data_IF_088351025026
#
_entry.id   IF_088351025026
#
_cell.length_a   1.000
_cell.length_b   1.000
_cell.length_c   1.000
_cell.angle_alpha   90.00
_cell.angle_beta   90.00
_cell.angle_gamma   90.00
#
_symmetry.space_group_name_H-M   'P 1'
#
loop_
_entity.id
_entity.type
_entity.pdbx_description
1 polymer ?
#
# COMPACT_ATOMS: atom_id res chain seq x y z
N UNK A 1 17.34 3.34 -1.94
CA UNK A 1 16.49 3.23 -2.70
C UNK A 1 15.00 3.33 -2.38
N UNK A 2 14.62 2.75 -1.21
CA UNK A 2 13.14 3.11 -0.50
C UNK A 2 13.60 3.69 0.71
N UNK A 3 12.34 4.46 1.03
CA UNK A 3 12.61 5.61 2.68
C UNK A 3 13.01 4.60 3.74
N UNK A 4 13.78 4.95 5.16
CA UNK A 4 13.46 4.70 5.99
C UNK A 4 12.43 5.03 6.89
N UNK A 5 11.21 4.23 6.76
CA UNK A 5 10.15 4.87 7.92
C UNK A 5 10.43 4.70 9.63
N UNK A 6 11.74 4.09 10.11
CA UNK A 6 11.77 4.27 11.28
C UNK A 6 12.40 5.60 11.66
N UNK A 7 12.89 6.13 11.05
CA UNK A 7 13.87 7.84 10.59
C UNK A 7 12.79 8.58 10.04
N UNK A 8 11.30 8.43 10.40
CA UNK A 8 10.83 9.39 10.21
C UNK A 8 10.20 10.16 11.34
N UNK A 9 10.25 11.59 11.06
CA UNK A 9 10.19 12.27 12.32
C UNK A 9 8.54 12.67 12.39
N UNK A 10 8.51 12.31 13.99
CA UNK A 10 7.04 13.06 14.27
C UNK A 10 6.21 14.30 12.94
N UNK A 11 6.64 15.41 13.37
CA UNK A 11 6.33 16.23 12.26
C UNK A 11 6.15 16.16 10.88
N UNK A 12 5.91 14.84 10.37
CA UNK A 12 5.45 14.80 8.95
C UNK A 12 4.37 13.64 8.26
N UNK A 13 4.02 13.49 7.25
CA UNK A 13 3.04 12.39 6.53
C UNK A 13 3.82 11.72 6.04
N UNK A 14 3.50 10.35 7.02
CA UNK A 14 3.95 9.50 6.17
C UNK A 14 3.07 8.51 5.02
N UNK A 15 3.24 8.41 3.56
CA UNK A 15 2.28 8.05 2.61
C UNK A 15 3.01 6.84 1.48
N UNK A 16 2.41 5.63 1.52
CA UNK A 16 3.10 4.88 0.61
C UNK A 16 2.98 4.93 -0.98
N UNK A 17 2.05 5.79 -1.23
CA UNK A 17 1.59 6.25 -2.50
C UNK A 17 1.20 8.00 -2.68
N UNK A 18 0.66 8.68 -3.68
CA UNK A 18 -0.05 9.98 -3.74
C UNK A 18 -1.06 9.67 -5.58
N UNK A 19 -1.47 11.27 -5.08
CA UNK A 19 -1.71 11.15 -7.13
C UNK A 19 -1.22 11.13 -7.86
N UNK A 20 0.38 12.06 -7.78
CA UNK A 20 1.11 11.27 -8.64
C UNK A 20 2.10 10.79 -8.57
N UNK A 21 1.91 9.65 -7.88
CA UNK A 21 2.55 8.53 -8.11
C UNK A 21 1.54 7.66 -8.60
N UNK A 22 2.49 6.02 -8.73
CA UNK A 22 1.51 4.71 -8.59
C UNK A 22 0.83 4.13 -7.18
N UNK A 23 -0.44 4.16 -7.62
CA UNK A 23 -0.79 2.93 -6.24
C UNK A 23 0.28 1.89 -6.08
N UNK A 24 0.69 1.38 -4.88
CA UNK A 24 1.42 0.18 -4.48
C UNK A 24 0.90 -1.18 -5.49
N UNK A 25 -0.26 -1.09 -5.74
CA UNK A 25 -0.13 -2.56 -6.71
C UNK A 25 0.47 -1.89 -7.91
N UNK A 26 0.27 -0.98 -8.52
CA UNK A 26 0.68 -0.81 -9.83
C UNK A 26 2.21 -0.63 -10.20
N UNK A 27 2.30 0.11 -8.81
CA UNK A 27 4.08 0.38 -8.52
C UNK A 27 4.86 -1.38 -7.97
N UNK A 28 4.32 -2.46 -7.58
CA UNK A 28 4.46 -3.82 -7.15
C UNK A 28 4.98 -4.24 -8.67
N UNK A 29 4.24 -4.17 -9.39
CA UNK A 29 3.73 -4.53 -10.39
C UNK A 29 4.82 -4.52 -11.52
N UNK A 30 5.40 -3.09 -11.87
CA UNK A 30 5.70 -2.64 -12.96
C UNK A 30 7.40 -2.87 -12.86
N UNK A 31 7.73 -3.32 -11.39
CA UNK A 31 9.60 -3.88 -11.65
C UNK A 31 9.91 -4.74 -10.51
N UNK A 32 9.61 -6.13 -10.86
CA UNK A 32 9.88 -7.31 -10.23
C UNK A 32 10.83 -7.12 -9.23
N UNK A 33 12.05 -6.48 -10.10
CA UNK A 33 13.74 -7.04 -9.48
C UNK A 33 13.23 -5.93 -7.85
N UNK A 34 12.72 -4.97 -7.87
CA UNK A 34 12.48 -3.59 -7.40
C UNK A 34 11.63 -4.14 -6.10
N UNK A 35 10.49 -4.92 -6.67
CA UNK A 35 9.64 -5.57 -5.57
C UNK A 35 10.29 -6.47 -4.43
N UNK A 36 11.09 -7.38 -5.48
CA UNK A 36 11.31 -8.26 -4.59
C UNK A 36 12.87 -7.60 -3.26
N UNK A 37 13.49 -6.84 -3.86
CA UNK A 37 14.31 -5.80 -2.66
C UNK A 37 13.51 -5.12 -1.77
N UNK A 38 12.43 -4.61 -2.18
CA UNK A 38 11.49 -4.10 -1.11
C UNK A 38 10.83 -5.34 0.05
N UNK A 39 10.28 -6.58 -0.66
CA UNK A 39 10.00 -7.34 -0.10
C UNK A 39 10.59 -8.05 0.93
N UNK A 40 11.92 -8.29 0.47
CA UNK A 40 13.37 -8.65 1.49
C UNK A 40 13.42 -7.76 2.69
N UNK A 41 13.17 -6.52 2.63
CA UNK A 41 13.72 -5.23 3.70
C UNK A 41 12.38 -5.35 4.35
N UNK A 42 11.34 -5.46 4.12
CA UNK A 42 9.77 -5.75 5.00
C UNK A 42 10.36 -6.78 5.97
N UNK A 43 10.53 -8.03 5.13
CA UNK A 43 10.69 -9.13 5.84
C UNK A 43 11.74 -9.16 7.50
N UNK A 44 13.17 -8.24 7.30
CA UNK A 44 13.78 -7.96 7.71
C UNK A 44 13.66 -7.23 8.99
N UNK A 45 12.93 -6.10 8.56
CA UNK A 45 12.19 -5.13 9.82
C UNK A 45 11.01 -5.41 10.93
N UNK A 46 10.58 -6.63 10.34
CA UNK A 46 9.34 -6.71 11.61
C UNK A 46 8.99 -8.26 11.20
N UNK A 47 9.42 -9.44 10.40
CA UNK A 47 9.45 -10.30 10.46
C UNK A 47 10.36 -11.47 11.39
N UNK A 48 9.33 -12.47 12.06
CA UNK A 48 10.01 -13.40 13.11
C UNK A 48 10.75 -14.27 12.32
N UNK A 49 10.76 -14.31 11.18
CA UNK A 49 11.85 -15.36 10.43
C UNK A 49 13.11 -14.38 10.18
N UNK A 50 13.93 -15.39 10.03
CA UNK A 50 15.53 -14.80 9.80
C UNK A 50 15.25 -14.16 8.13
N UNK A 51 15.91 -13.51 7.41
CA UNK A 51 16.07 -12.67 6.38
C UNK A 51 15.88 -13.88 5.19
N UNK A 52 16.47 -15.29 5.49
CA UNK A 52 16.78 -16.53 4.81
C UNK A 52 15.05 -16.80 4.69
N UNK A 53 14.30 -16.90 4.99
CA UNK A 53 12.78 -17.67 5.16
C UNK A 53 11.54 -16.78 4.64
N UNK A 54 11.71 -15.52 4.16
CA UNK A 54 10.94 -15.13 3.14
C UNK A 54 10.58 -15.80 2.06
N UNK A 55 8.82 -15.84 1.93
CA UNK A 55 8.76 -16.52 0.76
C UNK A 55 9.20 -15.45 -0.54
N UNK A 56 9.38 -15.85 -1.48
CA UNK A 56 9.58 -15.34 -2.69
C UNK A 56 8.83 -14.01 -3.08
N UNK A 57 9.01 -12.77 -3.41
CA UNK A 57 8.14 -11.71 -3.74
C UNK A 57 7.10 -12.34 -4.61
N UNK A 58 5.80 -12.34 -4.74
CA UNK A 58 4.87 -12.43 -5.48
C UNK A 58 5.14 -11.72 -6.45
N UNK A 59 4.97 -11.70 -7.77
CA UNK A 59 5.01 -11.34 -9.20
C UNK A 59 3.24 -10.24 -9.51
N UNK A 60 2.69 -10.51 -9.01
CA UNK A 60 1.29 -9.54 -8.67
C UNK A 60 1.38 -9.34 -7.21
N UNK A 61 0.73 -8.31 -6.96
CA UNK A 61 0.25 -7.43 -5.89
C UNK A 61 -0.73 -8.38 -5.15
N UNK A 62 -0.20 -8.95 -4.14
CA UNK A 62 -1.66 -8.88 -3.50
C UNK A 62 -1.78 -9.04 -2.38
N UNK A 63 -3.11 -9.15 -1.51
CA UNK A 63 -3.47 -8.19 -0.34
C UNK A 63 -2.35 -8.13 0.75
N UNK A 64 -1.35 -9.54 1.61
CA UNK A 64 -0.89 -9.40 2.39
C UNK A 64 0.76 -8.58 1.93
N UNK A 65 0.97 -8.30 0.48
CA UNK A 65 2.19 -7.65 0.08
C UNK A 65 1.53 -5.74 0.23
N UNK A 66 0.18 -6.06 0.27
CA UNK A 66 -0.09 -4.00 0.24
C UNK A 66 -0.03 -3.74 2.40
N UNK A 67 -0.58 -5.61 2.74
CA UNK A 67 -0.66 -5.14 4.30
C UNK A 67 0.29 -5.07 4.76
N UNK A 68 1.37 -5.42 4.71
CA UNK A 68 2.84 -5.28 5.25
C UNK A 68 3.38 -4.01 4.45
N UNK A 69 3.36 -3.10 3.51
CA UNK A 69 3.43 -1.87 2.94
C UNK A 69 2.76 -0.95 4.27
N UNK A 70 1.10 -1.13 4.19
CA UNK A 70 0.13 -0.37 5.28
C UNK A 70 1.26 -0.53 6.72
N UNK A 71 1.14 -1.60 7.09
CA UNK A 71 1.74 -1.73 8.17
C UNK A 71 2.96 -0.47 8.82
N UNK A 72 4.18 -1.38 7.38
CA UNK A 72 5.35 -0.24 7.79
C UNK A 72 5.03 0.90 7.92
N UNK A 73 4.09 1.20 7.09
CA UNK A 73 3.94 3.17 7.12
C UNK A 73 2.85 3.57 8.36
N UNK A 74 2.34 2.83 8.84
CA UNK A 74 1.44 2.50 9.99
C UNK A 74 2.30 2.72 11.21
N UNK A 75 3.44 1.70 11.26
CA UNK A 75 4.38 1.47 12.50
C UNK A 75 5.38 2.67 12.65
N UNK A 76 5.50 3.78 11.60
CA UNK A 76 6.36 4.72 11.54
C UNK A 76 6.07 5.94 12.71
N UNK A 77 6.92 6.78 12.91
CA UNK A 77 6.66 7.70 14.38
C UNK A 77 5.99 9.42 13.67
N UNK A 78 5.94 9.02 11.93
CA UNK A 78 5.43 10.20 11.44
C UNK A 78 3.59 10.30 12.01
N UNK A 79 3.44 12.03 12.36
CA UNK A 79 2.24 12.28 13.05
C UNK A 79 1.16 11.99 12.52
N UNK A 80 1.08 11.32 10.52
CA UNK A 80 0.04 11.00 9.83
C UNK A 80 0.46 10.00 9.28
N UNK A 81 -0.37 8.84 8.50
CA UNK A 81 -0.27 8.16 7.70
C UNK A 81 -1.60 8.06 6.70
N UNK A 82 -1.25 8.99 5.57
CA UNK A 82 -2.66 9.14 4.64
C UNK A 82 -1.94 8.21 3.27
N UNK A 83 -2.94 7.52 2.92
CA UNK A 83 -2.63 6.50 1.50
C UNK A 83 -4.27 6.85 0.79
N UNK A 84 -3.82 7.05 -0.55
CA UNK A 84 -5.21 6.98 -1.17
C UNK A 84 -6.51 5.91 -1.44
N UNK A 85 -7.17 5.51 -1.29
CA UNK A 85 -8.26 4.54 -1.18
C UNK A 85 -8.22 3.26 -2.02
N UNK A 86 -7.28 3.48 -3.24
CA UNK A 86 -6.73 2.68 -3.85
C UNK A 86 -6.25 1.44 -3.37
N UNK A 87 -5.04 2.20 -2.47
CA UNK A 87 -4.03 1.57 -1.37
C UNK A 87 -5.31 0.55 0.20
N UNK A 88 -5.80 0.97 0.18
CA UNK A 88 -6.89 0.67 1.10
C UNK A 88 -7.50 -0.36 0.80
N UNK A 89 -8.18 0.03 -0.13
CA UNK A 89 -9.37 -1.42 -1.25
C UNK A 89 -8.10 -2.75 -1.28
N UNK A 90 -6.90 -2.24 -2.19
CA UNK A 90 -6.28 -3.35 -1.95
C UNK A 90 -5.91 -4.41 -1.30
N UNK A 91 -6.65 -4.31 -0.11
CA UNK A 91 -6.40 -5.29 1.16
C UNK A 91 -7.20 -6.25 0.99
N UNK A 92 -8.24 -6.43 -0.11
CA UNK A 92 -8.85 -7.10 -0.32
C UNK A 92 -8.89 -7.08 -1.44
N UNK A 93 -8.98 -8.92 -2.39
CA UNK A 93 -9.14 -8.95 -3.65
C UNK A 93 -10.59 -9.09 -3.92
N UNK A 94 -11.59 -8.75 -3.62
CA UNK A 94 -12.38 -8.36 -3.88
C UNK A 94 -13.02 -7.11 -4.74
N UNK A 95 -11.80 -6.11 -4.19
CA UNK A 95 -11.89 -4.37 -4.34
C UNK A 95 -11.24 -4.32 -5.32
N UNK A 96 -9.66 -5.15 -5.68
CA UNK A 96 -8.71 -5.28 -6.10
C UNK A 96 -9.02 -6.14 -7.84
N UNK A 97 -10.07 -6.23 -8.14
CA UNK A 97 -10.25 -7.06 -9.70
C UNK A 97 -9.95 -6.78 -10.81
N UNK A 98 -9.76 -4.96 -10.43
CA UNK A 98 -8.92 -4.48 -12.25
C UNK A 98 -7.46 -4.67 -12.39
N UNK A 99 -6.91 -4.21 -13.77
CA UNK A 99 -5.55 -4.48 -13.53
C UNK A 99 -5.22 -3.31 -12.68
N UNK A 100 -3.83 -3.01 -12.36
CA UNK A 100 -3.36 -2.59 -11.13
C UNK A 100 -3.22 -1.18 -11.85
N UNK A 101 -2.66 -1.59 -12.83
CA UNK A 101 -2.45 0.67 -13.39
C UNK A 101 -3.65 1.02 -13.93
N UNK A 102 -4.59 0.75 -14.17
CA UNK A 102 -6.17 1.04 -14.01
C UNK A 102 -6.26 2.05 -12.65
N UNK A 103 -5.55 1.70 -11.93
CA UNK A 103 -6.05 1.87 -10.30
C UNK A 103 -4.84 3.75 -10.42
N UNK A 104 -4.07 4.33 -11.55
CA UNK A 104 -3.65 5.23 -11.58
C UNK A 104 -4.38 6.28 -11.97
N UNK A 105 -4.52 7.43 -11.08
CA UNK A 105 -5.56 9.18 -11.49
C UNK A 105 -4.51 10.20 -12.09
N UNK A 106 -3.33 9.88 -12.12
CA UNK A 106 -2.80 10.99 -12.70
C UNK A 106 -1.36 9.85 -13.30
N UNK A 107 -0.62 10.51 -14.30
CA UNK A 107 0.84 10.78 -14.74
C UNK A 107 1.19 11.92 -14.79
N UNK A 108 2.16 12.47 -13.88
CA UNK A 108 2.73 14.25 -14.28
C UNK A 108 3.54 13.47 -15.44
N UNK A 109 4.19 12.78 -16.09
CA UNK A 109 5.09 13.10 -17.27
C UNK A 109 4.03 12.73 -18.50
N UNK A 110 2.85 13.44 -18.38
CA UNK A 110 2.00 13.28 -19.43
C UNK A 110 0.98 14.97 -19.40
N UNK A 111 1.88 16.20 -19.63
CA UNK A 111 1.44 17.22 -19.46
C UNK A 111 -0.26 17.23 -19.39
N UNK A 112 -0.75 15.83 -20.46
CA UNK A 112 -2.30 16.10 -21.57
C UNK A 112 -3.22 15.03 -20.74
N UNK A 113 -2.81 14.41 -19.28
CA UNK A 113 -3.02 13.42 -18.80
C UNK A 113 -4.67 13.46 -18.30
N UNK A 114 -5.82 12.78 -18.68
CA UNK A 114 -6.57 12.69 -18.13
C UNK A 114 -7.33 11.95 -17.05
N UNK A 115 -7.68 13.16 -15.80
CA UNK A 115 -7.50 12.76 -14.57
C UNK A 115 -9.10 12.14 -14.66
N UNK A 116 -9.36 10.70 -14.89
CA UNK A 116 -10.16 9.71 -15.32
C UNK A 116 -10.34 8.93 -14.51
N UNK A 117 -9.86 8.56 -13.31
CA UNK A 117 -9.66 7.61 -11.77
C UNK A 117 -11.07 7.21 -11.45
N UNK A 118 -11.85 6.49 -11.69
CA UNK A 118 -13.34 6.52 -10.53
C UNK A 118 -12.98 5.54 -10.12
N UNK A 119 -13.49 5.14 -8.71
CA UNK A 119 -13.60 4.18 -7.94
C UNK A 119 -14.62 3.81 -8.25
N UNK A 120 -14.59 2.40 -8.68
CA UNK A 120 -15.78 1.33 -9.06
C UNK A 120 -15.90 0.72 -8.04
N UNK A 121 -15.77 0.88 -6.33
CA UNK A 121 -16.36 0.31 -5.51
C UNK A 121 -17.55 1.80 -4.67
N UNK A 122 -19.20 0.89 -4.54
CA UNK A 122 -19.34 2.29 -3.84
C UNK A 122 -19.38 2.49 -2.41
N UNK A 123 -19.52 3.67 -2.01
CA UNK A 123 -18.67 3.88 -0.70
C UNK A 123 -19.55 2.86 0.34
N UNK A 124 -21.02 3.54 -0.03
CA UNK A 124 -22.38 2.43 0.87
C UNK A 124 -21.90 0.82 1.50
N UNK A 125 -21.20 -0.18 -0.01
CA UNK A 125 -20.68 -1.09 -0.07
C UNK A 125 -19.53 -0.97 0.53
N UNK A 126 -18.55 -0.61 0.74
CA UNK A 126 -17.64 -0.60 1.65
C UNK A 126 -18.02 -0.21 3.06
N UNK A 127 -19.02 0.58 3.69
CA UNK A 127 -19.20 0.83 4.49
C UNK A 127 -20.08 -0.39 5.06
N UNK A 128 -20.91 -1.78 4.78
CA UNK A 128 -21.54 -2.51 4.74
C UNK A 128 -20.81 -3.82 5.12
N UNK A 129 -19.13 -3.71 4.40
CA UNK A 129 -18.05 -5.00 4.51
C UNK A 129 -17.56 -5.14 5.80
N UNK A 130 -18.09 -5.74 6.69
CA UNK A 130 -17.37 -5.73 8.12
C UNK A 130 -16.18 -6.89 7.52
N UNK A 131 -15.39 -7.18 6.75
CA UNK A 131 -14.70 -8.17 6.93
C UNK A 131 -13.39 -6.89 6.33
N UNK A 132 -13.83 -6.26 5.55
CA UNK A 132 -12.88 -4.85 5.04
C UNK A 132 -13.00 -4.07 6.13
N UNK A 133 -13.63 -3.48 6.84
CA UNK A 133 -13.50 -2.56 7.92
C UNK A 133 -12.77 -2.99 9.10
N UNK A 134 -12.72 -4.66 9.28
CA UNK A 134 -11.92 -4.88 10.63
C UNK A 134 -10.51 -5.06 10.32
N UNK A 135 -10.45 -5.46 8.38
CA UNK A 135 -8.52 -5.32 7.87
C UNK A 135 -8.23 -4.33 8.38
N UNK A 136 -9.12 -3.07 8.06
CA UNK A 136 -8.54 -1.65 8.55
C UNK A 136 -8.40 -1.34 9.71
N UNK A 137 -9.35 -1.88 10.84
CA UNK A 137 -9.22 -1.35 12.14
C UNK A 137 -8.07 -2.16 12.56
N UNK A 138 -7.87 -3.35 12.24
CA UNK A 138 -6.59 -4.15 12.68
C UNK A 138 -5.61 -3.28 12.47
N UNK A 139 -4.81 -3.01 11.04
CA UNK A 139 -4.14 -1.80 11.05
C UNK A 139 -3.89 -0.22 11.44
N UNK A 140 -5.41 0.07 11.64
CA UNK A 140 -4.85 1.29 12.07
C UNK A 140 -4.67 1.34 13.72
N UNK A 141 -5.11 0.18 14.63
CA UNK A 141 -4.97 -0.26 15.77
C UNK A 141 -3.28 -0.08 16.25
N UNK A 142 -2.61 -0.34 14.93
CA UNK A 142 -1.37 0.07 15.70
C UNK A 142 -0.73 1.24 15.94
N UNK A 143 -1.35 2.36 16.17
CA UNK A 143 -1.13 3.64 16.38
C UNK A 143 -1.61 3.96 17.73
N UNK A 144 -2.60 3.34 17.94
CA UNK A 144 -3.35 3.33 19.47
C UNK A 144 -2.61 3.08 20.38
N UNK A 145 -1.71 1.89 20.37
CA UNK A 145 -1.25 1.47 21.47
C UNK A 145 0.32 2.85 22.36
#
# INVERSE_FOLDING_TARGET
EFGDLSQYPYHVVASPSCHDVLPIRAWWEEDAERSARLWQRLAGNGGTGAEDEAPPAPTECKPFVVRAILEAHLASDACLMIAPIQDWMALDEKYAARPALEERINDPTNSKHYWCYRCHVALEDLKEDEHFIDSVKALTSLRTG
#
